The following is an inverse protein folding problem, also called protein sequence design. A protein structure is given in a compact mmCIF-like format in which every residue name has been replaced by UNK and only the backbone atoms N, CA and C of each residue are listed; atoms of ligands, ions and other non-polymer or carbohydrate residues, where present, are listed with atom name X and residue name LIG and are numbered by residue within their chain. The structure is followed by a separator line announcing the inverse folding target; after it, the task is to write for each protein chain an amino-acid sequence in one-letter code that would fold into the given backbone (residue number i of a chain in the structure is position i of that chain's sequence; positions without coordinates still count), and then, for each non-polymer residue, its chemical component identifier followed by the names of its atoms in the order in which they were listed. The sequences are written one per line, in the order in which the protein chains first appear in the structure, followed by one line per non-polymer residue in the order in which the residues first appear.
data_IF_617943970240
#
_entry.id   IF_617943970240
#
_cell.length_a   1.000
_cell.length_b   1.000
_cell.length_c   1.000
_cell.angle_alpha   90.00
_cell.angle_beta   90.00
_cell.angle_gamma   90.00
#
_symmetry.space_group_name_H-M   'P 1'
#
loop_
_entity.id
_entity.type
_entity.pdbx_description
1 polymer ?
#
# COMPACT_ATOMS: atom_id res chain seq x y z
N UNK A 1 -22.32 -24.34 -4.89
CA UNK A 1 -21.55 -23.74 -3.75
C UNK A 1 -20.62 -24.68 -4.31
N UNK A 2 -19.09 -24.57 -5.23
CA UNK A 2 -18.51 -25.77 -5.05
C UNK A 2 -16.94 -25.54 -4.50
N UNK A 3 -16.72 -26.14 -3.33
CA UNK A 3 -15.95 -26.26 -2.39
C UNK A 3 -13.97 -26.82 -3.31
N UNK A 4 -14.19 -26.27 -4.26
CA UNK A 4 -12.65 -25.89 -4.87
C UNK A 4 -11.94 -25.50 -3.73
N UNK A 5 -10.74 -26.64 -3.76
CA UNK A 5 -9.50 -25.20 -3.51
C UNK A 5 -8.81 -24.53 -3.79
N UNK A 6 -9.29 -22.86 -3.53
CA UNK A 6 -8.67 -22.44 -4.86
C UNK A 6 -6.97 -22.30 -4.38
N UNK A 7 -6.05 -22.91 -5.38
CA UNK A 7 -4.79 -23.17 -5.49
C UNK A 7 -4.12 -21.86 -5.16
N UNK A 8 -3.91 -21.55 -4.19
CA UNK A 8 -2.82 -20.16 -3.60
C UNK A 8 -1.68 -21.33 -3.40
N UNK A 9 -0.75 -22.03 -4.31
CA UNK A 9 0.48 -22.50 -3.95
C UNK A 9 1.07 -21.86 -5.02
N UNK A 10 2.34 -20.66 -4.11
CA UNK A 10 3.37 -19.47 -5.00
C UNK A 10 2.71 -17.97 -5.03
N UNK A 11 1.19 -17.33 -4.43
CA UNK A 11 0.74 -16.44 -4.69
C UNK A 11 1.29 -15.68 -3.58
N UNK A 12 1.09 -16.13 -2.58
CA UNK A 12 1.63 -15.25 -0.95
C UNK A 12 1.49 -15.89 0.25
N UNK A 13 2.18 -15.60 1.23
CA UNK A 13 2.77 -16.34 2.15
C UNK A 13 1.86 -15.96 3.12
N UNK A 14 0.32 -16.58 3.70
CA UNK A 14 -0.35 -16.56 4.88
C UNK A 14 0.13 -16.79 6.06
N UNK A 15 0.36 -15.26 6.88
CA UNK A 15 0.92 -15.96 8.55
C UNK A 15 -0.40 -15.60 9.47
N UNK A 16 -0.78 -16.36 10.06
CA UNK A 16 -2.00 -16.14 11.27
C UNK A 16 -1.54 -17.02 12.00
N UNK A 17 -1.52 -15.71 13.25
CA UNK A 17 -1.84 -15.95 14.86
C UNK A 17 -2.91 -15.56 15.27
N UNK A 18 -2.93 -15.58 16.61
CA UNK A 18 -4.68 -15.27 17.48
C UNK A 18 -4.97 -13.63 17.09
N UNK A 19 -3.69 -12.97 17.07
CA UNK A 19 -3.47 -11.07 17.28
C UNK A 19 -3.19 -10.63 16.03
N UNK A 20 -2.50 -11.79 15.17
CA UNK A 20 -1.83 -10.94 13.84
C UNK A 20 -2.51 -11.57 12.79
N UNK A 21 -2.77 -11.25 11.72
CA UNK A 21 -2.39 -12.23 10.32
C UNK A 21 -1.77 -11.30 9.28
N UNK A 22 -0.66 -11.85 8.62
CA UNK A 22 0.24 -11.01 7.85
C UNK A 22 -0.92 -11.97 6.35
N UNK A 23 -0.22 -11.47 5.31
CA UNK A 23 -0.36 -11.52 3.75
C UNK A 23 0.69 -11.29 2.71
N UNK A 24 1.44 -11.50 2.46
CA UNK A 24 2.36 -11.34 0.79
C UNK A 24 2.12 -11.30 -0.08
N UNK A 25 2.00 -10.71 -1.07
CA UNK A 25 1.61 -10.47 -2.49
C UNK A 25 2.37 -10.05 -3.31
N UNK A 26 2.79 -10.36 -4.20
CA UNK A 26 3.99 -10.23 -5.11
C UNK A 26 3.15 -9.32 -6.20
N UNK A 27 3.14 -7.85 -6.16
CA UNK A 27 2.55 -6.74 -6.91
C UNK A 27 2.71 -7.13 -8.50
N UNK A 28 3.69 -7.39 -8.96
CA UNK A 28 4.48 -7.81 -10.31
C UNK A 28 3.50 -8.46 -11.11
N UNK A 29 3.06 -9.88 -10.60
CA UNK A 29 2.07 -11.10 -11.27
C UNK A 29 1.04 -10.56 -10.61
N UNK A 30 0.45 -9.58 -9.41
CA UNK A 30 -1.13 -9.60 -9.03
C UNK A 30 -1.40 -8.56 -8.89
N UNK A 31 -1.22 -7.38 -9.22
CA UNK A 31 -1.42 -5.98 -9.17
C UNK A 31 -2.46 -6.19 -9.29
N UNK A 32 -3.55 -6.37 -9.35
CA UNK A 32 -5.38 -6.48 -9.55
C UNK A 32 -5.71 -7.25 -8.36
N UNK A 33 -4.83 -8.29 -7.38
CA UNK A 33 -5.68 -8.66 -6.68
C UNK A 33 -5.05 -7.80 -5.54
N UNK A 34 -3.92 -7.70 -5.49
CA UNK A 34 -3.37 -6.16 -4.44
C UNK A 34 -4.29 -5.42 -4.51
N UNK A 35 -4.33 -4.48 -5.52
CA UNK A 35 -5.52 -3.35 -5.51
C UNK A 35 -6.96 -3.93 -5.30
N UNK A 36 -7.76 -5.14 -5.46
CA UNK A 36 -8.77 -5.57 -4.87
C UNK A 36 -8.75 -5.48 -3.40
N UNK A 37 -7.82 -6.15 -2.91
CA UNK A 37 -7.58 -6.55 -1.33
C UNK A 37 -6.69 -5.14 -0.68
N UNK A 38 -6.65 -4.26 -0.70
CA UNK A 38 -6.30 -2.92 -0.71
C UNK A 38 -7.46 -2.18 -0.54
N UNK A 39 -8.19 -2.40 -1.63
CA UNK A 39 -9.41 -1.31 -1.55
C UNK A 39 -10.84 -1.99 -0.85
N UNK A 40 -10.62 -3.35 -0.18
CA UNK A 40 -11.45 -3.84 0.75
C UNK A 40 -10.92 -3.78 1.86
N UNK A 41 -9.98 -3.52 2.38
CA UNK A 41 -9.37 -3.13 3.73
C UNK A 41 -9.32 -2.14 4.03
N UNK A 42 -8.91 -1.05 3.19
CA UNK A 42 -8.94 0.77 3.76
C UNK A 42 -9.47 1.05 4.61
N UNK A 43 -11.17 0.90 4.38
CA UNK A 43 -12.11 1.60 4.38
C UNK A 43 -12.25 1.01 6.22
N UNK A 44 -11.41 -0.32 6.42
CA UNK A 44 -11.83 -0.44 7.73
C UNK A 44 -10.87 -0.78 8.91
N UNK A 45 -9.44 -0.18 8.48
CA UNK A 45 -8.60 0.26 9.30
C UNK A 45 -8.71 1.45 9.10
N UNK A 46 -8.42 1.83 11.02
CA UNK A 46 -8.56 2.85 11.64
C UNK A 46 -7.63 3.92 11.93
N UNK A 47 -6.20 2.40 12.15
CA UNK A 47 -5.12 3.21 12.31
C UNK A 47 -4.32 2.03 11.22
N UNK A 48 -2.82 2.87 10.47
CA UNK A 48 -2.54 2.06 9.81
C UNK A 48 -0.88 2.69 9.54
N UNK A 49 0.19 1.48 10.17
CA UNK A 49 1.88 1.77 10.11
C UNK A 49 2.41 1.48 8.39
N UNK A 50 2.61 2.57 7.60
CA UNK A 50 3.06 1.73 6.63
C UNK A 50 4.50 2.04 6.55
N UNK A 51 5.30 0.75 5.99
CA UNK A 51 6.95 0.77 5.85
C UNK A 51 7.21 0.26 4.46
N UNK A 52 7.87 1.54 3.87
CA UNK A 52 8.25 1.74 2.61
C UNK A 52 10.07 1.48 1.76
N UNK A 53 10.01 0.08 1.65
CA UNK A 53 11.57 -0.10 1.17
C UNK A 53 11.51 0.21 -0.47
N UNK A 54 12.99 1.18 -0.98
CA UNK A 54 13.16 0.86 -2.38
C UNK A 54 14.40 0.23 -2.42
N UNK A 55 14.51 -1.04 -2.92
CA UNK A 55 15.61 -1.59 -3.63
C UNK A 55 15.45 -2.17 -5.20
N UNK A 56 16.94 -2.11 -5.59
CA UNK A 56 17.59 -2.39 -6.76
C UNK A 56 17.89 -3.80 -6.86
N UNK A 57 16.89 -4.36 -8.05
CA UNK A 57 17.28 -5.74 -8.26
C UNK A 57 18.63 -6.31 -8.65
N UNK A 58 18.97 -6.91 -7.63
CA UNK A 58 20.69 -7.59 -8.36
C UNK A 58 20.63 -8.48 -9.91
N UNK A 59 21.13 -8.02 -10.55
CA UNK A 59 21.24 -9.18 -12.10
C UNK A 59 22.20 -10.33 -11.92
N UNK A 60 23.13 -10.21 -10.94
CA UNK A 60 24.17 -11.42 -11.22
C UNK A 60 24.11 -11.87 -9.79
N UNK A 61 24.75 -13.10 -9.12
CA UNK A 61 24.41 -13.81 -8.08
C UNK A 61 25.37 -12.85 -7.28
N UNK A 62 26.74 -12.30 -8.01
CA UNK A 62 27.49 -11.27 -7.10
C UNK A 62 27.00 -10.17 -6.42
N UNK A 63 25.75 -9.43 -6.59
CA UNK A 63 25.52 -8.48 -6.60
C UNK A 63 24.30 -8.54 -5.36
N UNK A 64 24.33 -10.01 -4.62
CA UNK A 64 23.23 -10.60 -3.80
C UNK A 64 24.22 -9.93 -2.09
N UNK A 65 23.46 -9.52 -1.10
CA UNK A 65 22.14 -9.27 -1.37
C UNK A 65 21.43 -7.89 -2.11
N UNK A 66 20.50 -7.58 -2.33
CA UNK A 66 19.65 -6.45 -3.16
C UNK A 66 20.38 -4.98 -2.23
N UNK A 67 20.46 -4.09 -2.37
CA UNK A 67 21.18 -3.04 -1.97
C UNK A 67 19.79 -2.16 -1.88
N UNK A 68 19.23 -1.63 -0.34
CA UNK A 68 18.32 -0.97 -0.36
C UNK A 68 18.82 0.35 -0.70
N UNK A 69 18.03 1.02 -1.44
CA UNK A 69 18.58 2.60 -1.68
C UNK A 69 18.03 4.03 -0.71
N UNK A 70 16.42 3.13 -0.13
CA UNK A 70 15.66 4.50 0.62
C UNK A 70 14.47 3.80 1.18
N UNK A 71 14.20 4.10 2.62
CA UNK A 71 13.20 3.73 3.56
C UNK A 71 11.97 4.99 3.45
N UNK A 72 10.67 4.74 3.26
CA UNK A 72 10.10 5.62 4.11
C UNK A 72 8.90 5.25 5.04
N UNK A 73 8.85 5.44 6.33
CA UNK A 73 7.82 5.12 7.12
C UNK A 73 6.64 5.91 7.92
N UNK A 74 5.82 5.54 7.53
CA UNK A 74 4.49 6.66 7.77
C UNK A 74 3.91 6.12 9.14
N UNK A 75 4.34 6.79 10.32
CA UNK A 75 4.22 6.71 11.46
C UNK A 75 2.85 6.34 12.31
N UNK A 76 1.89 7.01 11.80
CA UNK A 76 0.18 6.95 11.72
C UNK A 76 -0.49 7.59 10.44
N UNK A 77 -1.27 6.92 9.50
CA UNK A 77 -2.47 6.77 8.63
C UNK A 77 -3.68 6.51 9.68
N UNK A 78 -4.20 8.03 9.98
CA UNK A 78 -5.82 7.32 10.90
C UNK A 78 -6.83 8.42 10.33
N UNK A 79 -7.44 7.59 9.95
CA UNK A 79 -9.19 8.55 9.35
C UNK A 79 -9.07 9.64 9.99
N UNK A 80 -9.33 9.99 11.28
CA UNK A 80 -9.87 10.54 12.87
C UNK A 80 -8.52 11.73 12.79
N UNK A 81 -7.37 11.21 12.71
CA UNK A 81 -5.66 12.30 13.01
C UNK A 81 -5.30 12.98 11.69
N UNK A 82 -5.65 12.67 10.23
CA UNK A 82 -5.20 13.51 9.14
C UNK A 82 -5.81 14.15 8.97
N UNK A 83 -6.48 15.54 9.20
CA UNK A 83 -7.09 16.58 8.03
C UNK A 83 -6.26 16.52 6.46
N UNK A 84 -7.15 16.11 5.87
CA UNK A 84 -6.18 15.13 4.44
C UNK A 84 -5.96 16.16 3.66
N UNK A 85 -5.75 17.47 4.15
CA UNK A 85 -4.78 18.22 3.15
C UNK A 85 -4.22 19.45 4.52
N UNK A 86 -3.35 20.16 4.11
CA UNK A 86 -3.51 21.46 4.71
C UNK A 86 -4.16 22.79 4.80
N UNK A 87 -5.14 22.95 5.29
CA UNK A 87 -5.69 24.23 4.89
C UNK A 87 -5.41 24.99 3.66
N UNK A 88 -3.80 25.57 3.65
CA UNK A 88 -3.40 26.23 2.83
C UNK A 88 -3.88 25.77 1.54
N UNK A 89 -3.23 24.31 1.32
CA UNK A 89 -3.77 23.13 -0.08
C UNK A 89 -4.67 23.76 -0.49
N UNK A 90 -5.43 23.49 0.60
CA UNK A 90 -7.31 23.74 -0.13
C UNK A 90 -7.67 25.17 -0.84
N UNK A 91 -6.39 26.19 0.06
CA UNK A 91 -7.40 27.87 -0.23
C UNK A 91 -6.66 27.55 -1.69
N UNK A 92 -5.58 27.35 -1.69
CA UNK A 92 -4.64 27.58 -3.37
C UNK A 92 -5.39 26.62 -4.49
N UNK A 93 -5.97 25.30 -3.99
CA UNK A 93 -6.75 24.89 -5.16
C UNK A 93 -8.39 25.94 -5.23
N UNK A 94 -9.01 26.66 -4.40
CA UNK A 94 -9.70 27.26 -4.65
C UNK A 94 -9.56 28.36 -5.07
N UNK A 95 -8.72 29.05 -4.78
CA UNK A 95 -8.04 30.77 -5.84
C UNK A 95 -7.77 29.89 -6.89
N UNK A 96 -7.42 28.95 -7.73
CA UNK A 96 -6.95 28.82 -9.22
C UNK A 96 -8.15 28.00 -9.87
N UNK A 97 -9.69 27.90 -9.30
CA UNK A 97 -10.29 27.75 -9.95
C UNK A 97 -11.19 28.85 -10.48
N UNK A 98 -11.43 30.49 -10.24
CA UNK A 98 -11.84 31.63 -10.98
C UNK A 98 -11.42 32.09 -12.37
N UNK A 99 -10.43 31.52 -12.73
CA UNK A 99 -10.04 32.02 -14.04
C UNK A 99 -10.40 31.02 -15.34
N UNK A 100 -12.27 30.87 -15.35
CA UNK A 100 -12.41 30.40 -16.96
C UNK A 100 -14.10 30.96 -16.73
N UNK A 101 -14.51 31.47 -16.69
CA UNK A 101 -15.55 32.73 -17.41
C UNK A 101 -15.48 33.81 -17.65
N UNK A 102 -15.34 33.75 -19.19
CA UNK A 102 -15.56 34.68 -20.14
C UNK A 102 -16.40 34.16 -21.43
#
# INVERSE_FOLDING_TARGET
YNAKPFMCIKTGLYYRTPSYMALEVDVHRWGKLALNGWNMVKGHVQDMRLRFGLVIEAQAEEELPEQMLACAYVSCLSSAACPLVPEEVLREAEYGGNSMAC
#
